data_IF_381587616698
#
_entry.id   IF_381587616698
#
_cell.length_a   1.000
_cell.length_b   1.000
_cell.length_c   1.000
_cell.angle_alpha   90.00
_cell.angle_beta   90.00
_cell.angle_gamma   90.00
#
_symmetry.space_group_name_H-M   'P 1'
#
loop_
_entity.id
_entity.type
_entity.pdbx_description
1 polymer ?
#
# COMPACT_ATOMS: atom_id res chain seq x y z
N UNK A 1 -2.23 8.33 -9.95
CA UNK A 1 -3.73 8.40 -9.16
C UNK A 1 -3.70 8.09 -8.42
N UNK A 2 -4.99 8.57 -7.53
CA UNK A 2 -4.80 8.60 -6.19
C UNK A 2 -6.08 7.69 -5.35
N UNK A 3 -6.03 6.46 -4.07
CA UNK A 3 -6.63 6.04 -3.57
C UNK A 3 -6.38 6.03 -2.07
N UNK A 4 -7.38 5.90 -1.40
CA UNK A 4 -7.95 6.30 0.06
C UNK A 4 -8.13 4.68 0.56
N UNK A 5 -7.74 4.24 1.37
CA UNK A 5 -7.75 2.91 2.46
C UNK A 5 -9.20 3.21 2.98
N UNK A 6 -9.63 1.98 2.65
CA UNK A 6 -11.06 2.14 3.69
C UNK A 6 -11.10 1.31 5.10
N UNK A 7 -9.87 0.72 5.48
CA UNK A 7 -10.04 0.27 6.95
C UNK A 7 -8.22 0.09 7.31
N UNK A 8 -8.16 0.36 8.41
CA UNK A 8 -6.87 0.47 8.82
C UNK A 8 -6.50 -1.22 9.03
N UNK A 9 -5.40 -1.38 8.30
CA UNK A 9 -4.61 -2.50 8.47
C UNK A 9 -2.67 -2.53 9.14
N UNK A 10 -2.50 -3.69 9.06
CA UNK A 10 -0.95 -3.90 8.96
C UNK A 10 -0.43 -4.54 7.99
N UNK A 11 0.58 -4.42 7.10
CA UNK A 11 1.78 -5.15 6.39
C UNK A 11 2.80 -4.78 7.14
N UNK A 12 3.36 -6.27 6.55
CA UNK A 12 5.31 -6.61 7.11
C UNK A 12 5.94 -5.20 6.49
N UNK A 13 6.80 -4.98 6.79
CA UNK A 13 7.86 -3.43 6.47
C UNK A 13 8.54 -4.09 5.46
N UNK A 14 8.95 -4.38 4.28
CA UNK A 14 10.04 -4.70 3.60
C UNK A 14 11.17 -3.87 4.48
N UNK A 15 12.14 -4.78 4.38
CA UNK A 15 13.25 -4.57 4.82
C UNK A 15 14.17 -4.86 4.02
N UNK A 16 14.74 -4.18 2.74
CA UNK A 16 15.87 -4.65 1.72
C UNK A 16 17.24 -5.54 2.19
N UNK A 17 16.95 -4.86 3.81
CA UNK A 17 18.64 -5.51 4.23
C UNK A 17 18.96 -6.84 4.92
N UNK A 18 17.64 -7.53 5.61
CA UNK A 18 17.39 -8.30 6.19
C UNK A 18 16.54 -9.37 6.19
N UNK A 19 16.99 -10.49 5.58
CA UNK A 19 16.14 -11.69 5.20
C UNK A 19 15.58 -12.18 7.38
N UNK A 20 14.92 -11.34 7.47
CA UNK A 20 14.87 -11.10 8.94
C UNK A 20 13.49 -10.87 9.21
N UNK A 21 12.38 -11.69 10.06
CA UNK A 21 11.33 -12.10 10.30
C UNK A 21 11.54 -11.02 11.81
N UNK A 22 11.89 -10.03 11.63
CA UNK A 22 11.63 -8.88 12.80
C UNK A 22 10.12 -8.03 12.78
N UNK A 23 9.05 -8.59 12.46
CA UNK A 23 8.09 -8.09 13.41
C UNK A 23 8.03 -6.57 13.18
N UNK A 24 8.37 -5.68 12.50
CA UNK A 24 7.94 -4.35 12.23
C UNK A 24 6.63 -4.52 11.38
N UNK A 25 5.61 -4.11 11.36
CA UNK A 25 4.08 -4.20 11.08
C UNK A 25 4.46 -2.29 10.69
N UNK A 26 3.95 -1.85 9.22
CA UNK A 26 3.59 -0.98 8.54
C UNK A 26 2.00 -0.79 8.89
N UNK A 27 1.75 0.26 9.42
CA UNK A 27 0.56 0.51 9.42
C UNK A 27 0.01 1.26 9.04
N UNK A 28 -1.38 0.82 7.81
CA UNK A 28 -2.00 2.27 7.22
C UNK A 28 -3.28 2.10 7.32
N UNK A 29 -3.09 3.53 7.86
CA UNK A 29 -4.52 3.94 8.46
C UNK A 29 -5.69 4.64 7.66
N UNK A 30 -7.18 3.65 8.19
CA UNK A 30 -8.15 3.96 7.01
C UNK A 30 -8.05 5.69 6.98
N UNK A 31 -8.54 6.13 5.68
CA UNK A 31 -8.78 7.21 5.08
C UNK A 31 -7.78 7.58 4.86
N UNK A 32 -6.68 6.95 5.15
CA UNK A 32 -4.98 7.74 4.51
C UNK A 32 -5.40 7.86 2.91
N UNK A 33 -4.73 8.62 2.44
CA UNK A 33 -4.40 9.19 1.23
C UNK A 33 -2.83 8.60 0.20
N UNK A 34 -3.25 7.67 -0.64
CA UNK A 34 -1.97 7.18 -1.04
C UNK A 34 -1.93 7.29 -2.53
N UNK A 35 -0.67 7.73 -3.37
CA UNK A 35 -0.54 8.29 -4.78
C UNK A 35 0.40 6.97 -5.42
N UNK A 36 -0.72 6.35 -6.51
CA UNK A 36 0.73 5.21 -7.27
C UNK A 36 1.24 6.67 -8.73
N UNK A 37 2.30 6.50 -9.05
CA UNK A 37 2.99 7.20 -10.07
C UNK A 37 2.43 6.36 -11.18
N UNK A 38 2.12 5.11 -11.22
CA UNK A 38 1.69 5.07 -12.60
C UNK A 38 0.43 4.31 -12.51
N UNK A 39 -0.07 4.10 -13.63
CA UNK A 39 -1.75 3.53 -13.99
C UNK A 39 -2.02 1.78 -12.77
N UNK A 40 -2.58 1.48 -12.21
CA UNK A 40 -2.55 0.33 -11.57
C UNK A 40 -3.01 -0.64 -12.69
N UNK A 41 -2.87 -1.54 -13.07
CA UNK A 41 -2.87 -2.53 -14.10
C UNK A 41 -3.72 -3.94 -13.46
N UNK A 42 -4.78 -4.20 -14.46
CA UNK A 42 -5.82 -5.34 -13.50
C UNK A 42 -5.06 -6.49 -13.31
N UNK A 43 -3.89 -7.03 -14.00
CA UNK A 43 -2.47 -7.58 -14.20
C UNK A 43 -1.52 -7.73 -13.20
N UNK A 44 -1.65 -6.64 -12.47
CA UNK A 44 -0.36 -6.25 -11.79
C UNK A 44 -0.41 -7.44 -10.76
N UNK A 45 0.90 -8.14 -10.21
CA UNK A 45 0.79 -8.90 -9.09
C UNK A 45 1.15 -7.91 -7.37
N UNK A 46 1.58 -6.83 -7.95
CA UNK A 46 2.04 -5.73 -6.83
C UNK A 46 1.28 -4.79 -6.76
N UNK A 47 1.25 -3.57 -5.88
CA UNK A 47 0.90 -2.37 -5.94
C UNK A 47 2.17 -1.37 -5.07
N UNK A 48 2.52 -0.61 -5.98
CA UNK A 48 3.08 0.25 -4.88
C UNK A 48 3.04 1.80 -4.76
N UNK A 49 2.41 2.07 -3.69
CA UNK A 49 1.65 3.45 -3.42
C UNK A 49 2.79 4.29 -2.63
N UNK A 50 2.76 5.46 -2.50
CA UNK A 50 3.47 6.97 -1.46
C UNK A 50 2.56 7.07 -0.76
N UNK A 51 2.91 7.80 0.66
CA UNK A 51 1.97 8.83 1.17
C UNK A 51 2.86 10.01 2.12
N UNK A 52 2.92 10.89 2.09
CA UNK A 52 3.83 12.11 3.46
C UNK A 52 5.45 11.43 3.47
N UNK A 53 5.97 10.61 2.57
CA UNK A 53 7.30 10.32 3.39
C UNK A 53 7.41 8.87 2.95
N UNK A 54 6.11 8.11 3.11
CA UNK A 54 6.20 6.52 3.11
C UNK A 54 5.67 6.10 2.04
N UNK A 55 6.11 4.72 1.68
CA UNK A 55 6.04 4.33 0.56
C UNK A 55 5.61 2.10 0.60
N UNK A 56 4.62 2.02 0.37
CA UNK A 56 3.72 0.81 0.48
C UNK A 56 3.95 -0.25 -0.41
N UNK A 57 4.54 -1.05 -0.58
CA UNK A 57 4.31 -2.43 -1.22
C UNK A 57 3.09 -3.28 -1.27
N UNK A 58 2.26 -3.35 -2.00
CA UNK A 58 1.34 -4.48 -1.41
C UNK A 58 0.74 -5.69 -2.71
N UNK A 59 0.54 -6.74 -2.27
CA UNK A 59 0.22 -7.99 -3.18
C UNK A 59 -1.69 -7.13 -3.83
N UNK A 60 -2.06 -7.27 -4.95
CA UNK A 60 -2.99 -6.29 -6.00
C UNK A 60 -4.57 -7.33 -5.42
N UNK A 61 -4.43 -8.18 -5.03
CA UNK A 61 -5.40 -8.89 -4.19
C UNK A 61 -6.00 -7.89 -2.84
N UNK A 62 -5.15 -7.71 -1.88
CA UNK A 62 -5.19 -7.20 -0.65
C UNK A 62 -5.66 -5.34 -1.53
N UNK A 63 -4.91 -5.11 -1.95
CA UNK A 63 -4.94 -3.60 -2.76
C UNK A 63 -6.26 -3.16 -3.46
N UNK A 64 -7.01 -4.00 -4.12
CA UNK A 64 -8.32 -4.86 -4.74
C UNK A 64 -9.47 -4.09 -3.17
N UNK A 65 -9.12 -4.85 -2.12
CA UNK A 65 -9.82 -4.83 -0.81
C UNK A 65 -10.15 -3.47 -0.20
N UNK A 66 -8.69 -3.14 0.07
CA UNK A 66 -8.35 -2.18 1.03
C UNK A 66 -8.43 -1.04 0.71
N UNK A 67 -8.19 -0.57 -0.50
CA UNK A 67 -8.29 0.58 -1.35
C UNK A 67 -9.31 0.70 -2.71
N UNK A 68 -9.85 1.73 -2.39
CA UNK A 68 -10.61 2.53 -3.39
C UNK A 68 -10.01 3.96 -4.03
N UNK A 69 -10.37 3.77 -5.67
CA UNK A 69 -9.79 4.88 -6.29
C UNK A 69 -10.64 6.16 -5.70
N UNK A 70 -9.49 7.31 -6.04
CA UNK A 70 -10.53 8.78 -5.46
C UNK A 70 -9.80 9.56 -6.42
N UNK A 71 -10.73 10.58 -7.02
CA UNK A 71 -10.54 11.71 -7.30
C UNK A 71 -10.42 12.88 -6.63
N UNK A 72 -9.48 12.68 -5.27
CA UNK A 72 -9.42 14.07 -4.20
C UNK A 72 -8.01 14.55 -5.22
#
# INVERSE_FOLDING_TARGET
MKYKCLETFSVPEWDEFENCEEGREFIVHEGSIWKSDNPIAKNDQEVFLSSDGSTLNIAKELFDVMFEETEV
#
